data_IF_988032135443
#
_entry.id   IF_988032135443
#
_cell.length_a   1.000
_cell.length_b   1.000
_cell.length_c   1.000
_cell.angle_alpha   90.00
_cell.angle_beta   90.00
_cell.angle_gamma   90.00
#
_symmetry.space_group_name_H-M   'P 1'
#
loop_
_entity.id
_entity.type
_entity.pdbx_description
1 polymer ?
#
# COMPACT_ATOMS: atom_id res chain seq x y z
N UNK A 1 -18.18 -16.97 16.25
CA UNK A 1 -16.47 -16.25 16.57
C UNK A 1 -15.50 -16.41 15.82
N UNK A 2 -16.20 -15.87 14.45
CA UNK A 2 -15.47 -15.73 13.02
C UNK A 2 -15.86 -14.37 12.77
N UNK A 3 -16.89 -13.74 12.96
CA UNK A 3 -16.75 -11.64 12.62
C UNK A 3 -15.52 -11.60 13.39
N UNK A 4 -15.74 -11.51 14.88
CA UNK A 4 -14.47 -11.15 15.72
C UNK A 4 -12.92 -11.54 15.20
N UNK A 5 -12.68 -12.38 14.22
CA UNK A 5 -11.55 -12.82 13.58
C UNK A 5 -11.44 -12.36 12.52
N UNK A 6 -12.19 -12.60 11.48
CA UNK A 6 -12.39 -11.17 10.36
C UNK A 6 -12.16 -9.59 11.12
N UNK A 7 -12.46 -9.26 11.62
CA UNK A 7 -12.68 -7.73 12.11
C UNK A 7 -11.06 -7.35 12.73
N UNK A 8 -9.98 -8.49 13.30
CA UNK A 8 -8.69 -8.22 13.67
C UNK A 8 -8.31 -8.24 12.69
N UNK A 9 -8.26 -9.66 11.15
CA UNK A 9 -7.26 -9.36 10.50
C UNK A 9 -7.31 -8.18 9.56
N UNK A 10 -8.44 -7.77 9.04
CA UNK A 10 -8.75 -6.67 9.02
C UNK A 10 -7.84 -5.35 9.11
N UNK A 11 -8.06 -5.11 10.89
CA UNK A 11 -7.18 -3.89 11.20
C UNK A 11 -5.78 -4.29 11.30
N UNK A 12 -5.33 -5.41 10.94
CA UNK A 12 -3.77 -5.63 10.96
C UNK A 12 -3.66 -5.18 8.98
N UNK A 13 -4.36 -5.26 8.46
CA UNK A 13 -4.17 -5.54 7.08
C UNK A 13 -4.59 -3.38 6.39
N UNK A 14 -5.19 -3.02 7.52
CA UNK A 14 -5.10 -1.68 7.53
C UNK A 14 -4.08 -0.35 7.88
N UNK A 15 -3.56 -1.17 8.94
CA UNK A 15 -2.08 -0.86 9.17
C UNK A 15 -1.07 -0.82 8.99
N UNK A 16 -0.79 -2.27 8.23
CA UNK A 16 -0.11 -2.33 7.28
C UNK A 16 0.11 -1.75 5.65
N UNK A 17 -1.25 -1.12 4.78
CA UNK A 17 -2.19 -0.39 3.86
C UNK A 17 -0.76 1.20 4.71
N UNK A 18 -1.39 1.79 5.41
CA UNK A 18 -0.73 2.69 6.30
C UNK A 18 0.63 3.15 6.15
N UNK A 19 1.14 2.25 6.97
CA UNK A 19 2.12 1.82 6.82
C UNK A 19 2.82 1.95 5.43
N UNK A 20 2.48 0.96 4.26
CA UNK A 20 3.05 0.92 3.00
C UNK A 20 3.13 2.54 2.47
N UNK A 21 1.84 2.66 2.64
CA UNK A 21 1.55 4.09 1.98
C UNK A 21 2.24 5.20 2.50
N UNK A 22 2.87 5.58 3.73
CA UNK A 22 4.17 5.87 3.81
C UNK A 22 5.56 5.44 3.71
N UNK A 23 5.94 4.86 3.36
CA UNK A 23 6.93 4.27 2.87
C UNK A 23 7.25 4.50 1.30
N UNK A 24 5.76 4.62 0.40
CA UNK A 24 5.76 4.60 -0.22
C UNK A 24 6.28 5.72 -0.93
N UNK A 25 5.64 6.69 -0.19
CA UNK A 25 6.02 8.29 0.03
C UNK A 25 7.64 8.89 0.00
N UNK A 26 7.73 7.98 1.26
CA UNK A 26 9.56 8.68 0.58
C UNK A 26 10.54 8.07 0.17
N UNK A 27 9.76 7.24 -1.01
CA UNK A 27 10.97 6.98 -2.23
C UNK A 27 10.34 7.86 -3.28
N UNK A 28 9.07 8.34 -3.63
CA UNK A 28 9.14 9.38 -4.44
C UNK A 28 10.06 10.42 -4.34
N UNK A 29 10.71 11.14 -5.68
CA UNK A 29 11.70 12.11 -6.14
C UNK A 29 13.16 11.94 -5.40
N UNK A 30 12.91 10.55 -4.60
CA UNK A 30 14.52 10.36 -3.67
C UNK A 30 14.68 9.22 -3.67
N UNK A 31 15.98 9.31 -4.78
CA UNK A 31 16.63 7.74 -4.73
C UNK A 31 17.39 7.21 -3.80
N UNK A 32 17.98 8.41 -2.86
CA UNK A 32 18.45 7.92 -1.65
C UNK A 32 17.89 7.01 -0.77
N UNK A 33 16.79 7.40 -0.46
CA UNK A 33 15.61 6.84 0.14
C UNK A 33 15.41 5.72 -0.12
N UNK A 34 15.15 6.22 -1.60
CA UNK A 34 14.58 4.23 -2.32
C UNK A 34 15.38 3.31 -1.91
N UNK A 35 16.45 3.68 -2.17
CA UNK A 35 18.01 2.48 -1.69
C UNK A 35 17.82 2.38 -0.49
N UNK A 36 18.00 3.03 0.32
CA UNK A 36 18.28 2.74 1.52
C UNK A 36 17.15 2.14 2.04
N UNK A 37 15.56 2.08 1.54
CA UNK A 37 14.35 1.53 1.75
C UNK A 37 14.60 0.15 1.40
N UNK A 38 14.63 0.19 0.07
CA UNK A 38 14.92 -1.03 -0.17
C UNK A 38 15.95 -2.15 0.17
N UNK A 39 17.17 -1.89 0.52
CA UNK A 39 17.98 -2.33 1.06
C UNK A 39 17.53 -2.98 2.72
N UNK A 40 16.31 -2.77 3.58
CA UNK A 40 15.41 -2.77 4.60
C UNK A 40 14.67 -3.69 4.09
N UNK A 41 13.93 -3.66 3.09
CA UNK A 41 13.17 -5.05 2.13
C UNK A 41 13.67 -6.14 2.14
N UNK A 42 12.38 -7.33 2.42
CA UNK A 42 12.81 -8.85 1.84
C UNK A 42 13.24 -8.48 0.32
N UNK A 43 14.47 -9.80 0.18
CA UNK A 43 14.21 -9.56 -0.67
C UNK A 43 14.84 -7.98 -2.21
N UNK A 44 14.66 -7.40 -1.19
CA UNK A 44 16.02 -5.99 -1.95
C UNK A 44 14.54 -5.50 -2.82
N UNK A 45 13.40 -5.55 -2.79
CA UNK A 45 12.20 -5.21 -3.81
C UNK A 45 10.87 -5.13 -2.60
N UNK A 46 9.91 -4.43 -3.95
CA UNK A 46 8.32 -4.12 -3.26
C UNK A 46 7.39 -4.78 -3.04
N UNK A 47 7.72 -6.14 -3.80
CA UNK A 47 6.68 -6.83 -4.16
C UNK A 47 5.59 -6.99 -2.76
N UNK A 48 6.30 -6.91 -1.58
CA UNK A 48 5.55 -7.25 -0.18
C UNK A 48 4.38 -5.87 0.05
N UNK A 49 5.56 -4.52 -0.16
CA UNK A 49 4.32 -3.48 0.00
C UNK A 49 3.46 -3.39 -1.00
N UNK A 50 3.48 -3.58 -2.55
CA UNK A 50 2.56 -3.82 -3.21
C UNK A 50 1.94 -5.00 -3.18
N UNK A 51 1.83 -6.03 -2.65
CA UNK A 51 0.62 -7.11 -2.51
C UNK A 51 0.07 -5.99 -1.19
N UNK A 52 0.17 -5.47 -0.21
CA UNK A 52 -0.73 -5.06 0.70
C UNK A 52 -1.53 -3.75 -0.15
N UNK A 53 -0.74 -2.97 -0.50
CA UNK A 53 -1.47 -1.85 -1.03
C UNK A 53 -2.47 -2.56 -2.16
N UNK A 54 -2.25 -3.40 -3.19
CA UNK A 54 -3.37 -4.10 -4.06
C UNK A 54 -4.33 -4.07 -3.07
N UNK A 55 -4.14 -5.18 -2.11
CA UNK A 55 -5.17 -5.57 -1.09
C UNK A 55 -6.06 -4.20 -0.88
N UNK A 56 -5.65 -3.35 0.11
CA UNK A 56 -5.69 -1.84 -0.01
C UNK A 56 -6.86 -1.45 -0.66
N UNK A 57 -6.09 -1.06 -1.79
CA UNK A 57 -6.46 -0.46 -2.92
C UNK A 57 -8.12 -1.54 -3.40
N UNK A 58 -8.06 -2.87 -3.60
CA UNK A 58 -9.33 -3.21 -4.16
C UNK A 58 -10.37 -3.20 -3.00
N UNK A 59 -9.90 -3.31 -1.49
CA UNK A 59 -10.97 -2.94 -0.27
C UNK A 59 -11.88 -1.50 -0.27
N UNK A 60 -10.86 -0.61 -0.25
CA UNK A 60 -11.47 0.81 -0.64
C UNK A 60 -12.52 0.55 -1.93
N UNK A 61 -12.06 0.31 -3.29
CA UNK A 61 -12.79 0.04 -4.09
C UNK A 61 -14.18 -0.63 -3.93
N UNK A 62 -14.27 -1.52 -3.57
CA UNK A 62 -15.24 -2.48 -3.10
C UNK A 62 -16.08 -0.82 -2.26
N UNK A 63 -15.55 -0.68 -0.97
CA UNK A 63 -16.24 0.10 -0.10
C UNK A 63 -17.09 1.67 -0.87
N UNK A 64 -16.04 2.03 -1.86
CA UNK A 64 -15.92 3.31 -2.09
C UNK A 64 -17.18 3.33 -3.17
N UNK A 65 -17.82 2.15 -3.69
CA UNK A 65 -19.48 2.44 -4.49
C UNK A 65 -20.35 2.72 -3.18
N UNK A 66 -20.13 2.75 -1.83
CA UNK A 66 -20.93 3.37 -0.75
C UNK A 66 -21.08 4.58 -0.34
N UNK A 67 -19.56 5.63 -0.99
CA UNK A 67 -19.76 6.91 -0.73
C UNK A 67 -18.70 7.76 -1.13
N UNK A 68 -19.47 8.91 -2.22
CA UNK A 68 -18.72 9.46 -2.78
C UNK A 68 -17.63 10.45 -2.31
N UNK A 69 -16.66 10.33 -1.21
CA UNK A 69 -16.10 11.18 -0.89
C UNK A 69 -14.41 10.38 -1.26
N UNK A 70 -15.13 9.12 -1.54
CA UNK A 70 -13.39 8.23 -1.30
C UNK A 70 -12.79 8.24 -2.24
N UNK A 71 -12.76 9.12 -3.38
CA UNK A 71 -11.97 8.42 -4.44
C UNK A 71 -10.27 9.49 -4.35
N UNK A 72 -9.54 10.29 -3.55
CA UNK A 72 -8.52 10.67 -3.25
C UNK A 72 -8.01 9.63 -2.30
N UNK A 73 -8.11 9.01 -1.94
CA UNK A 73 -7.62 8.15 -0.75
C UNK A 73 -7.18 6.61 -2.22
N UNK A 74 -7.96 6.56 -2.47
CA UNK A 74 -8.08 5.63 -4.07
C UNK A 74 -7.01 5.64 -5.36
N UNK A 75 -6.92 7.30 -5.52
CA UNK A 75 -6.25 7.34 -6.37
C UNK A 75 -4.47 7.72 -5.73
N UNK A 76 -4.31 8.35 -4.65
CA UNK A 76 -3.65 8.11 -3.82
C UNK A 76 -2.44 6.87 -4.09
N UNK A 77 -3.31 5.92 -3.27
CA UNK A 77 -2.97 4.15 -3.27
C UNK A 77 -2.59 3.92 -5.01
N UNK A 78 -3.32 4.27 -5.96
CA UNK A 78 -3.05 3.58 -7.39
C UNK A 78 -2.13 4.34 -7.98
N UNK A 79 -1.49 5.86 -7.13
CA UNK A 79 -0.18 6.21 -7.94
C UNK A 79 1.00 5.69 -7.56
N UNK A 80 0.82 5.19 -6.15
CA UNK A 80 1.92 4.64 -5.89
C UNK A 80 2.21 3.19 -5.76
N UNK A 81 0.67 2.15 -6.42
CA UNK A 81 1.04 1.29 -6.94
C UNK A 81 2.05 1.55 -7.99
N UNK A 82 1.53 2.00 -8.62
CA UNK A 82 2.26 2.35 -10.27
C UNK A 82 4.19 2.30 -9.96
N UNK A 83 4.03 3.94 -8.87
CA UNK A 83 5.57 4.15 -8.68
C UNK A 83 6.56 3.13 -8.26
N UNK A 84 5.97 2.48 -7.23
CA UNK A 84 6.62 1.19 -6.49
C UNK A 84 6.95 -0.20 -7.55
N UNK A 85 5.94 -0.30 -8.34
CA UNK A 85 5.86 -1.03 -9.54
C UNK A 85 7.09 -0.88 -10.63
N UNK A 86 7.09 0.62 -11.16
CA UNK A 86 8.01 1.19 -12.26
C UNK A 86 9.62 0.92 -11.34
N UNK A 87 9.69 1.56 -10.36
CA UNK A 87 11.22 1.44 -9.32
C UNK A 87 11.68 0.09 -9.01
N UNK A 88 10.65 -0.80 -8.75
CA UNK A 88 10.91 -2.24 -8.67
C UNK A 88 11.50 -3.17 -9.30
N UNK A 89 11.41 -2.69 -11.19
CA UNK A 89 11.91 -3.17 -12.30
C UNK A 89 12.88 -2.51 -12.62
N UNK A 90 13.78 -1.16 -11.85
CA UNK A 90 14.47 -0.98 -12.23
C UNK A 90 16.08 -1.78 -11.44
#
# INVERSE_FOLDING_TARGET
MLLQKAGRHMEHTLIAAYIALLIGYLTIDNTEYELFIRGHLPNNNYEMLLSVLQKFYNFMTLTAAASPGSSRGIKATEMLIKHLTDINKS
#
